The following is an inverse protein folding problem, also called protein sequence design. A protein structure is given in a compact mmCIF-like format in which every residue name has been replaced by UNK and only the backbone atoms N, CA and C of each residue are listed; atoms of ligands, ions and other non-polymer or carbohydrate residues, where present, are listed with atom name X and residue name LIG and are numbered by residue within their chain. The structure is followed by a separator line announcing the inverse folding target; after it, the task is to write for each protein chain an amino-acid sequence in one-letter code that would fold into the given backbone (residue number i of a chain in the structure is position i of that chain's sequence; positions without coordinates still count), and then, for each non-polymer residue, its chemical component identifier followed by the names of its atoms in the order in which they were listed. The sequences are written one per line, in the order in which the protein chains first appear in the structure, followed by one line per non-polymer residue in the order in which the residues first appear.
data_IF_336432965692
#
_entry.id   IF_336432965692
#
_cell.length_a   1.000
_cell.length_b   1.000
_cell.length_c   1.000
_cell.angle_alpha   90.00
_cell.angle_beta   90.00
_cell.angle_gamma   90.00
#
_symmetry.space_group_name_H-M   'P 1'
#
loop_
_entity.id
_entity.type
_entity.pdbx_description
1 polymer ?
#
# COMPACT_ATOMS: atom_id res chain seq x y z
N UNK A 1 -2.88 6.50 3.60
CA UNK A 1 -3.02 5.02 3.09
C UNK A 1 -4.45 3.97 3.15
N UNK A 2 -5.04 3.85 1.53
CA UNK A 2 -6.40 3.04 1.02
C UNK A 2 -6.06 1.90 0.76
N UNK A 3 -6.79 0.77 1.23
CA UNK A 3 -7.13 -0.69 0.12
C UNK A 3 -7.45 -0.66 -0.93
N UNK A 4 -8.07 0.29 -1.48
CA UNK A 4 -9.21 0.79 -2.77
C UNK A 4 -9.14 2.28 -2.93
N UNK A 5 -9.14 2.73 -4.17
CA UNK A 5 -9.12 3.95 -4.40
C UNK A 5 -10.51 4.18 -4.80
N UNK A 6 -11.25 5.36 -3.96
CA UNK A 6 -12.78 5.26 -4.47
C UNK A 6 -12.76 5.68 -5.94
N UNK A 7 -14.21 4.76 -5.94
CA UNK A 7 -15.04 4.81 -7.33
C UNK A 7 -15.01 6.03 -7.88
N UNK A 8 -14.46 6.03 -9.83
CA UNK A 8 -14.35 7.33 -10.11
C UNK A 8 -13.10 7.90 -9.72
N UNK A 9 -12.24 7.70 -8.73
CA UNK A 9 -10.82 7.94 -8.79
C UNK A 9 -9.68 8.41 -9.92
N UNK A 10 -9.75 9.37 -10.59
CA UNK A 10 -8.39 9.37 -11.51
C UNK A 10 -7.46 9.56 -10.95
N UNK A 11 -6.53 8.46 -11.81
CA UNK A 11 -5.14 7.96 -11.31
C UNK A 11 -4.09 8.95 -11.87
N UNK A 12 -3.36 9.29 -12.06
CA UNK A 12 -2.37 10.70 -12.28
C UNK A 12 -1.07 9.85 -12.30
N UNK A 13 -0.43 9.28 -11.61
CA UNK A 13 0.61 8.07 -11.44
C UNK A 13 0.39 7.10 -11.16
N UNK A 14 0.73 6.00 -12.04
CA UNK A 14 0.48 5.21 -12.31
C UNK A 14 1.07 3.78 -10.97
N UNK A 15 0.82 2.86 -11.01
CA UNK A 15 1.83 1.56 -10.26
C UNK A 15 3.23 1.46 -10.91
N UNK A 16 3.38 1.55 -12.48
CA UNK A 16 4.80 1.22 -12.92
C UNK A 16 5.71 2.63 -12.27
N UNK A 17 5.11 3.68 -12.69
CA UNK A 17 5.76 5.05 -12.56
C UNK A 17 6.22 5.01 -10.80
N UNK A 18 5.22 4.95 -10.03
CA UNK A 18 5.81 5.11 -8.67
C UNK A 18 6.68 4.18 -7.99
N UNK A 19 7.87 5.12 -7.02
CA UNK A 19 9.07 4.46 -6.80
C UNK A 19 8.58 4.90 -5.42
N UNK A 20 8.97 5.77 -4.85
CA UNK A 20 8.74 6.32 -3.51
C UNK A 20 7.91 6.88 -2.71
N UNK A 21 7.04 6.84 -1.61
CA UNK A 21 5.58 6.79 -0.91
C UNK A 21 6.82 7.36 0.44
N UNK A 22 6.30 8.79 0.57
CA UNK A 22 6.84 8.86 2.31
C UNK A 22 5.04 9.46 2.99
N UNK A 23 5.41 8.90 4.26
CA UNK A 23 4.75 9.50 5.18
C UNK A 23 5.42 9.93 6.30
N UNK A 24 4.51 10.70 7.45
CA UNK A 24 5.12 10.93 8.68
C UNK A 24 5.61 9.57 9.34
N UNK A 25 5.14 8.66 8.83
CA UNK A 25 5.76 7.42 10.11
C UNK A 25 6.49 7.17 9.38
N UNK A 26 7.29 7.22 7.91
CA UNK A 26 8.81 6.66 7.14
C UNK A 26 8.31 6.76 5.48
N UNK A 27 9.31 6.22 4.95
CA UNK A 27 9.49 6.23 3.84
C UNK A 27 9.08 4.64 2.86
N UNK A 28 8.28 4.43 2.07
CA UNK A 28 8.23 3.04 1.49
C UNK A 28 8.76 3.20 -0.24
N UNK A 29 10.05 2.38 -0.22
CA UNK A 29 10.48 2.16 -1.86
C UNK A 29 9.46 1.11 -2.61
N UNK A 30 8.96 1.54 -3.57
CA UNK A 30 7.92 0.44 -4.12
C UNK A 30 8.48 -0.22 -5.38
N UNK A 31 9.90 0.38 -5.93
CA UNK A 31 10.26 -0.03 -7.06
C UNK A 31 10.26 -1.68 -7.11
N UNK A 32 10.23 -2.12 -8.39
CA UNK A 32 11.31 -3.53 -8.43
C UNK A 32 10.08 -4.60 -7.27
N UNK A 33 9.26 -3.92 -6.83
CA UNK A 33 8.21 -4.94 -5.87
C UNK A 33 7.09 -5.37 -6.12
N UNK A 34 6.40 -6.69 -6.06
CA UNK A 34 5.75 -7.47 -6.24
C UNK A 34 4.39 -7.20 -5.50
N UNK A 35 3.58 -7.06 -5.92
CA UNK A 35 2.00 -6.65 -5.15
C UNK A 35 1.75 -6.60 -3.57
N UNK A 36 2.31 -8.17 -2.74
CA UNK A 36 2.10 -8.13 -1.43
C UNK A 36 3.56 -7.16 -1.08
N UNK A 37 4.49 -7.37 -1.63
CA UNK A 37 5.69 -6.37 -1.27
C UNK A 37 5.43 -4.97 -0.59
N UNK A 38 5.00 -4.42 -2.34
CA UNK A 38 4.35 -2.85 -2.01
C UNK A 38 3.02 -2.74 -1.03
N UNK A 39 2.39 -3.64 -1.01
CA UNK A 39 0.90 -3.64 0.36
C UNK A 39 1.64 -3.89 1.44
N UNK A 40 3.00 -4.99 1.62
CA UNK A 40 3.50 -4.33 3.07
C UNK A 40 4.36 -2.92 3.21
N UNK A 41 5.05 -2.84 2.55
CA UNK A 41 5.38 -1.46 2.48
C UNK A 41 4.69 -0.18 2.57
N UNK A 42 3.19 -0.23 1.90
CA UNK A 42 2.81 1.03 1.94
C UNK A 42 2.05 1.00 3.88
N UNK A 43 1.56 -0.15 4.38
CA UNK A 43 1.31 -0.62 5.58
C UNK A 43 2.32 -0.53 6.73
N UNK A 44 3.63 -0.52 6.27
CA UNK A 44 4.41 -0.36 7.53
C UNK A 44 4.52 1.02 7.40
N UNK A 45 4.30 2.14 6.61
CA UNK A 45 4.19 3.39 6.50
C UNK A 45 2.86 4.13 7.09
N UNK A 46 1.81 3.14 6.51
CA UNK A 46 0.50 4.12 7.64
C UNK A 46 0.51 4.36 8.70
N UNK A 47 -0.64 5.07 9.28
CA UNK A 47 -0.67 5.67 10.58
C UNK A 47 -1.25 4.46 11.46
N UNK A 48 -0.49 4.35 12.64
CA UNK A 48 -0.79 3.23 13.19
C UNK A 48 -2.21 2.19 13.59
N UNK A 49 -3.17 3.82 13.87
CA UNK A 49 -4.82 3.00 13.70
C UNK A 49 -5.32 2.84 12.58
N UNK A 50 -4.60 2.25 11.52
CA UNK A 50 -5.45 2.00 10.84
C UNK A 50 -4.31 0.76 9.85
N UNK A 51 -3.41 0.56 10.34
CA UNK A 51 -2.49 -0.57 9.56
C UNK A 51 -3.26 -1.99 9.90
N UNK A 52 -4.13 -2.40 11.09
CA UNK A 52 -4.76 -4.21 11.30
C UNK A 52 -5.47 -3.91 10.31
N UNK A 53 -6.69 -2.77 9.84
CA UNK A 53 -7.76 -3.38 9.30
C UNK A 53 -7.40 -2.85 7.35
N UNK A 54 -6.01 -2.22 7.27
CA UNK A 54 -5.32 -2.95 6.24
C UNK A 54 -4.47 -4.15 5.63
N UNK A 55 -4.02 -4.68 7.01
CA UNK A 55 -3.40 -5.81 7.07
C UNK A 55 -4.53 -6.80 6.79
N UNK A 56 -5.91 -6.87 7.40
CA UNK A 56 -6.51 -7.59 7.10
C UNK A 56 -7.51 -7.74 5.42
N UNK A 57 -7.34 -6.63 4.81
CA UNK A 57 -7.86 -6.46 3.16
C UNK A 57 -6.89 -6.71 2.97
N UNK A 58 -6.07 -6.70 2.65
CA UNK A 58 -4.20 -7.37 2.33
C UNK A 58 -4.40 -8.88 2.11
N UNK A 59 -4.61 -9.50 3.56
CA UNK A 59 -4.77 -10.89 3.47
C UNK A 59 -5.77 -11.41 2.87
N UNK A 60 -7.41 -10.66 3.04
CA UNK A 60 -8.33 -11.33 1.75
C UNK A 60 -7.87 -11.23 0.54
N UNK A 61 -7.10 -9.75 0.11
CA UNK A 61 -6.81 -9.84 -1.29
C UNK A 61 -6.14 -10.91 -2.00
N UNK A 62 -4.65 -11.46 -1.28
CA UNK A 62 -3.49 -11.99 -1.35
C UNK A 62 -3.71 -13.61 -0.77
N UNK A 63 -4.57 -14.17 0.05
CA UNK A 63 -4.51 -15.01 1.12
C UNK A 63 -3.15 -15.73 1.35
N UNK A 64 -2.13 -14.94 1.32
CA UNK A 64 -0.96 -15.26 2.13
C UNK A 64 -0.29 -13.96 2.86
N UNK A 65 0.44 -14.08 4.07
CA UNK A 65 1.08 -13.00 4.63
C UNK A 65 3.13 -13.23 4.28
N UNK A 66 3.23 -12.55 3.74
CA UNK A 66 4.44 -12.22 3.16
C UNK A 66 5.36 -13.61 2.87
#
# INVERSE_FOLDING_TARGET
IVNTLKEGAGVTTTRAHTHYVVTEYGVANLFGKNYQQRAKALIDIAHPNHREALERAAYKRFKTLY
#
